data_IF_242721579445
#
_entry.id   IF_242721579445
#
_cell.length_a   1.000
_cell.length_b   1.000
_cell.length_c   1.000
_cell.angle_alpha   90.00
_cell.angle_beta   90.00
_cell.angle_gamma   90.00
#
_symmetry.space_group_name_H-M   'P 1'
#
loop_
_entity.id
_entity.type
_entity.pdbx_description
1 polymer ?
#
# COMPACT_ATOMS: atom_id res chain seq x y z
N UNK A 1 67.51 -19.38 -22.79
CA UNK A 1 66.95 -20.55 -21.60
C UNK A 1 65.40 -20.23 -21.61
N UNK A 2 64.02 -21.23 -21.98
CA UNK A 2 63.03 -20.82 -21.39
C UNK A 2 61.83 -20.02 -22.20
N UNK A 3 61.38 -20.41 -23.15
CA UNK A 3 59.66 -20.42 -23.81
C UNK A 3 59.09 -21.32 -23.36
N UNK A 4 57.72 -21.46 -23.48
CA UNK A 4 56.50 -20.58 -23.58
C UNK A 4 54.99 -20.71 -22.70
N UNK A 5 54.49 -20.22 -22.93
CA UNK A 5 52.80 -20.56 -23.78
C UNK A 5 52.07 -19.23 -23.49
N UNK A 6 51.37 -18.64 -24.44
CA UNK A 6 50.56 -19.22 -25.49
C UNK A 6 49.03 -19.65 -25.02
N UNK A 7 47.59 -18.92 -25.14
CA UNK A 7 47.42 -18.45 -26.37
C UNK A 7 45.93 -17.56 -26.10
N UNK A 8 45.67 -17.10 -26.60
CA UNK A 8 43.94 -16.66 -27.26
C UNK A 8 43.10 -16.96 -26.49
N UNK A 9 42.02 -15.81 -26.44
CA UNK A 9 40.86 -15.18 -27.60
C UNK A 9 39.71 -15.88 -27.42
N UNK A 10 38.84 -15.35 -27.30
CA UNK A 10 37.85 -14.61 -28.00
C UNK A 10 36.70 -13.61 -28.20
N UNK A 11 37.28 -12.54 -29.07
CA UNK A 11 36.03 -11.51 -29.03
C UNK A 11 34.60 -12.32 -29.52
N UNK A 12 33.18 -12.11 -28.98
CA UNK A 12 32.26 -12.19 -29.48
C UNK A 12 31.70 -10.63 -29.38
N UNK A 13 31.69 -9.61 -30.47
CA UNK A 13 30.73 -8.91 -30.79
C UNK A 13 28.91 -9.14 -30.81
N UNK A 14 28.13 -8.95 -29.98
CA UNK A 14 26.84 -8.94 -30.56
C UNK A 14 26.58 -7.70 -30.71
N UNK A 15 25.85 -7.15 -31.67
CA UNK A 15 24.75 -5.73 -31.76
C UNK A 15 24.20 -4.98 -31.04
N UNK A 16 24.79 -3.95 -30.63
CA UNK A 16 23.20 -3.05 -30.04
C UNK A 16 23.09 -2.00 -31.40
N UNK A 17 21.65 -2.67 -31.30
CA UNK A 17 20.50 -1.96 -32.53
C UNK A 17 19.09 -2.33 -31.55
N UNK A 18 18.92 -1.56 -30.64
CA UNK A 18 16.90 -1.81 -30.91
C UNK A 18 16.55 -0.16 -30.61
N UNK A 19 16.69 1.04 -31.82
CA UNK A 19 15.68 2.00 -31.83
C UNK A 19 14.31 1.41 -31.43
N UNK A 20 13.71 1.64 -30.11
CA UNK A 20 12.73 1.23 -29.75
C UNK A 20 12.01 2.17 -28.37
N UNK A 21 11.33 3.18 -29.06
CA UNK A 21 11.37 3.95 -28.02
C UNK A 21 10.32 3.45 -26.69
N UNK A 22 10.83 3.24 -25.57
CA UNK A 22 10.40 2.93 -24.32
C UNK A 22 9.73 3.82 -23.48
N UNK A 23 8.17 3.59 -23.74
CA UNK A 23 7.11 4.92 -22.58
C UNK A 23 7.44 3.92 -21.09
N UNK A 24 8.64 5.00 -20.60
CA UNK A 24 8.87 4.91 -19.10
C UNK A 24 8.21 5.33 -18.10
N UNK A 25 6.94 4.29 -18.18
CA UNK A 25 6.26 4.89 -16.83
C UNK A 25 7.90 4.82 -16.22
N UNK A 26 8.14 6.28 -15.34
CA UNK A 26 8.63 6.75 -14.52
C UNK A 26 7.96 6.48 -12.73
N UNK A 27 8.31 5.48 -12.81
CA UNK A 27 8.16 5.31 -11.14
C UNK A 27 9.10 6.09 -10.37
N UNK A 28 8.83 7.19 -9.63
CA UNK A 28 9.31 7.86 -8.75
C UNK A 28 9.43 7.30 -7.83
N UNK A 29 10.11 6.33 -7.45
CA UNK A 29 10.70 5.83 -5.78
C UNK A 29 11.42 7.11 -5.21
N UNK A 30 10.10 7.23 -4.19
CA UNK A 30 10.63 8.29 -3.19
C UNK A 30 11.77 8.07 -2.27
N UNK A 31 12.52 8.72 -2.44
CA UNK A 31 14.02 8.73 -1.73
C UNK A 31 14.01 8.52 -0.11
N UNK A 32 15.18 7.91 0.63
CA UNK A 32 15.05 7.72 1.80
C UNK A 32 14.16 8.61 2.88
N UNK A 33 13.45 7.37 3.61
CA UNK A 33 12.26 8.43 4.28
C UNK A 33 12.83 8.87 5.47
N UNK A 34 12.72 9.98 5.78
CA UNK A 34 12.85 10.60 6.89
C UNK A 34 11.51 10.28 8.12
N UNK A 35 11.15 10.32 9.02
CA UNK A 35 10.46 9.84 9.81
C UNK A 35 8.53 10.49 9.28
N UNK A 36 7.72 9.44 8.77
CA UNK A 36 6.73 10.10 8.05
C UNK A 36 5.41 10.81 9.17
N UNK A 37 5.42 11.91 8.26
CA UNK A 37 4.21 12.99 9.29
C UNK A 37 3.05 13.07 9.19
N UNK A 38 2.62 13.39 10.40
CA UNK A 38 1.01 13.05 10.25
C UNK A 38 0.64 14.32 10.26
N UNK A 39 -0.96 13.84 9.79
CA UNK A 39 -1.89 14.74 9.70
C UNK A 39 -2.96 14.52 10.54
N UNK A 40 -2.99 15.54 10.98
CA UNK A 40 -4.21 15.37 12.26
C UNK A 40 -5.11 15.92 11.58
N UNK A 41 -7.03 15.38 11.77
CA UNK A 41 -8.09 16.20 11.50
C UNK A 41 -8.38 17.68 12.08
N UNK A 42 -7.74 18.06 12.56
CA UNK A 42 -8.08 19.87 13.26
C UNK A 42 -6.97 20.80 12.08
N UNK A 43 -5.59 19.99 11.79
CA UNK A 43 -5.21 20.73 11.04
C UNK A 43 -4.88 20.75 9.12
N UNK A 44 -6.44 20.78 8.96
CA UNK A 44 -7.44 21.18 7.54
C UNK A 44 -8.03 21.99 7.47
N UNK A 45 -8.37 22.37 6.56
CA UNK A 45 -9.52 23.80 7.22
C UNK A 45 -10.75 23.40 6.29
N UNK A 46 -11.46 23.70 6.59
CA UNK A 46 -13.41 23.18 6.54
C UNK A 46 -13.54 22.47 5.51
N UNK A 47 -12.97 21.93 4.61
CA UNK A 47 -13.28 20.79 3.52
C UNK A 47 -13.04 19.52 4.25
N UNK A 48 -12.22 19.39 5.18
CA UNK A 48 -12.13 17.80 5.65
C UNK A 48 -12.74 17.51 7.15
N UNK A 49 -14.06 17.13 7.12
CA UNK A 49 -14.65 16.94 8.37
C UNK A 49 -13.77 16.01 9.45
N UNK A 50 -13.44 16.74 10.97
CA UNK A 50 -13.08 16.00 11.70
C UNK A 50 -13.75 14.42 11.35
N UNK A 51 -13.30 13.17 11.73
CA UNK A 51 -13.85 12.06 11.87
C UNK A 51 -14.70 12.17 13.19
N UNK A 52 -16.07 11.68 13.12
CA UNK A 52 -16.74 11.33 14.45
C UNK A 52 -15.77 11.25 15.56
N UNK A 53 -15.37 11.99 16.68
CA UNK A 53 -14.15 11.30 17.53
C UNK A 53 -15.24 10.40 18.31
N UNK A 54 -14.28 9.54 17.98
CA UNK A 54 -14.47 7.90 18.47
C UNK A 54 -14.01 8.24 20.13
N UNK A 55 -15.13 8.55 20.62
CA UNK A 55 -14.48 8.46 22.80
C UNK A 55 -13.21 7.48 22.48
N UNK A 56 -12.87 8.51 23.50
CA UNK A 56 -11.45 7.80 23.35
C UNK A 56 -11.48 6.27 24.28
N UNK A 57 -11.19 5.13 23.40
CA UNK A 57 -11.41 3.77 23.85
C UNK A 57 -10.26 3.62 24.50
N UNK A 58 -10.83 3.19 25.83
CA UNK A 58 -9.14 3.18 26.63
C UNK A 58 -7.85 1.81 25.83
N UNK A 59 -7.22 2.31 25.40
CA UNK A 59 -6.11 0.78 25.01
C UNK A 59 -6.33 0.15 26.00
N UNK A 60 -6.66 -0.65 25.30
CA UNK A 60 -7.12 -2.33 25.66
C UNK A 60 -5.71 -2.78 26.22
N UNK A 61 -5.87 -3.39 27.47
CA UNK A 61 -4.02 -3.57 27.70
C UNK A 61 -3.87 -5.20 26.85
N UNK A 62 -4.51 -5.13 26.29
CA UNK A 62 -4.35 -6.72 25.47
C UNK A 62 -3.12 -6.39 24.30
N UNK A 63 -2.18 -7.35 23.76
CA UNK A 63 -1.08 -7.14 22.91
C UNK A 63 -1.71 -6.45 21.91
N UNK A 64 -1.38 -5.39 21.22
CA UNK A 64 -1.81 -4.47 19.70
C UNK A 64 -1.83 -5.42 18.78
N UNK A 65 -3.35 -5.32 18.56
CA UNK A 65 -3.46 -6.34 17.38
C UNK A 65 -3.83 -5.67 15.94
N UNK A 66 -2.75 -5.11 15.15
CA UNK A 66 -2.91 -4.63 13.86
C UNK A 66 -3.34 -5.02 13.25
N UNK A 67 -4.61 -4.59 12.35
CA UNK A 67 -4.92 -5.17 10.71
C UNK A 67 -4.63 -3.53 10.06
N UNK A 68 -3.82 -4.13 8.89
CA UNK A 68 -3.23 -3.72 8.11
C UNK A 68 -3.88 -3.95 6.53
N UNK A 69 -4.85 -3.13 5.91
CA UNK A 69 -5.18 -3.16 4.78
C UNK A 69 -4.02 -2.38 3.47
N UNK A 70 -3.58 -3.22 2.41
CA UNK A 70 -3.06 -2.96 1.25
C UNK A 70 -3.39 -3.18 0.34
N UNK A 71 -3.22 -3.28 -1.23
CA UNK A 71 -3.69 -4.11 -1.83
C UNK A 71 -2.07 -4.72 -2.73
N UNK A 72 -1.06 -4.47 -2.29
CA UNK A 72 0.15 -4.71 -3.33
C UNK A 72 1.33 -5.33 -2.49
N UNK A 73 1.01 -6.62 -1.30
CA UNK A 73 1.98 -6.51 -0.49
C UNK A 73 3.08 -7.81 -1.01
N UNK A 74 3.10 -8.14 -2.04
CA UNK A 74 3.75 -8.84 -2.81
C UNK A 74 4.82 -8.17 -3.70
N UNK A 75 4.36 -6.82 -4.05
CA UNK A 75 5.31 -5.89 -4.75
C UNK A 75 6.35 -5.65 -4.02
N UNK A 76 7.66 -5.21 -4.47
CA UNK A 76 8.70 -4.71 -4.19
C UNK A 76 8.98 -3.36 -4.30
N UNK A 77 8.37 -2.38 -3.77
CA UNK A 77 8.47 -1.30 -3.63
C UNK A 77 8.43 -0.09 -2.29
N UNK A 78 8.58 1.14 -2.34
CA UNK A 78 8.40 2.11 -1.46
C UNK A 78 7.50 1.86 -0.20
N UNK A 79 5.85 1.43 -0.71
CA UNK A 79 4.92 1.49 0.12
C UNK A 79 4.78 -0.49 0.84
N UNK A 80 5.72 -1.24 0.06
CA UNK A 80 5.62 -2.43 0.54
C UNK A 80 6.60 -2.31 1.81
N UNK A 81 8.00 -1.75 2.09
CA UNK A 81 8.88 -1.84 2.15
C UNK A 81 8.23 -0.80 3.55
N UNK A 82 7.98 0.27 3.76
CA UNK A 82 7.53 0.79 4.68
C UNK A 82 5.94 -0.23 5.80
N UNK A 83 4.89 -1.07 4.56
CA UNK A 83 4.61 -2.21 5.42
C UNK A 83 5.06 -3.15 6.37
N UNK A 84 6.15 -3.49 5.54
CA UNK A 84 7.23 -4.66 6.23
C UNK A 84 8.18 -4.00 7.67
N UNK A 85 8.62 -2.81 7.68
CA UNK A 85 8.87 -2.00 8.62
C UNK A 85 7.78 -1.75 9.52
N UNK A 86 6.90 -1.77 9.17
CA UNK A 86 5.26 -1.11 10.60
C UNK A 86 5.42 -2.96 11.18
N UNK A 87 5.28 -3.71 10.38
CA UNK A 87 4.73 -4.91 10.72
C UNK A 87 5.72 -5.50 11.79
N UNK A 88 7.27 -5.49 11.17
CA UNK A 88 8.32 -5.61 11.95
C UNK A 88 8.45 -4.89 13.57
N UNK A 89 8.10 -3.84 13.42
CA UNK A 89 7.81 -2.90 14.58
C UNK A 89 6.77 -2.99 15.59
N UNK A 90 5.67 -3.48 15.03
CA UNK A 90 4.23 -4.01 16.00
C UNK A 90 5.13 -5.41 16.48
N UNK A 91 5.58 -6.60 15.74
CA UNK A 91 5.77 -7.23 16.08
C UNK A 91 7.55 -7.37 17.26
N UNK A 92 8.32 -6.71 16.87
CA UNK A 92 9.17 -6.54 18.05
C UNK A 92 8.84 -6.10 19.61
N UNK A 93 7.47 -5.30 19.18
CA UNK A 93 6.95 -4.88 20.66
C UNK A 93 5.51 -5.87 21.06
N UNK A 94 6.22 -6.99 20.23
CA UNK A 94 5.47 -7.87 21.31
C UNK A 94 3.86 -7.90 20.60
N UNK A 95 3.02 -7.38 19.78
CA UNK A 95 2.11 -6.64 18.89
C UNK A 95 1.62 -8.23 18.12
N UNK A 96 0.53 -8.07 17.43
CA UNK A 96 0.03 -9.13 16.24
C UNK A 96 0.16 -8.40 15.01
N UNK A 97 -0.27 -8.97 14.14
CA UNK A 97 -0.65 -8.44 12.88
C UNK A 97 -0.74 -8.69 11.88
N UNK A 98 -2.17 -8.61 11.49
CA UNK A 98 -2.53 -9.27 10.23
C UNK A 98 -2.83 -8.56 8.95
N UNK A 99 -1.55 -8.93 7.97
CA UNK A 99 -1.87 -8.38 6.70
C UNK A 99 -3.13 -8.90 5.40
N UNK A 100 -4.02 -7.77 5.30
CA UNK A 100 -5.01 -8.07 4.25
C UNK A 100 -4.28 -7.71 3.23
N UNK A 101 -4.44 -8.45 2.17
CA UNK A 101 -4.12 -8.03 0.49
C UNK A 101 -4.88 -8.18 -0.57
N UNK A 102 -4.57 -7.79 -1.28
CA UNK A 102 -5.00 -8.59 -3.02
C UNK A 102 -3.91 -9.75 -3.44
N UNK A 103 -4.40 -10.16 -4.29
CA UNK A 103 -3.33 -11.07 -5.20
C UNK A 103 -2.06 -10.50 -6.32
N UNK A 104 -1.85 -9.03 -6.10
CA UNK A 104 -0.94 -8.06 -6.77
C UNK A 104 0.74 -8.18 -6.44
N UNK A 105 1.09 -8.90 -7.72
CA UNK A 105 2.85 -8.95 -7.59
C UNK A 105 3.29 -10.17 -7.35
N UNK A 106 4.30 -10.88 -7.23
CA UNK A 106 4.97 -11.87 -7.88
C UNK A 106 5.03 -12.37 -6.34
N UNK A 107 4.24 -14.18 -6.73
CA UNK A 107 4.11 -14.65 -5.32
C UNK A 107 5.82 -14.98 -4.65
N UNK A 108 6.19 -15.45 -4.91
CA UNK A 108 7.48 -15.11 -4.83
C UNK A 108 8.53 -13.84 -3.86
N UNK A 109 7.80 -13.10 -3.94
CA UNK A 109 8.11 -11.79 -3.03
C UNK A 109 7.36 -11.26 -1.63
N UNK A 110 6.71 -12.77 -0.67
CA UNK A 110 5.64 -13.15 -0.25
C UNK A 110 5.92 -12.42 1.23
N UNK A 111 7.46 -12.18 1.37
CA UNK A 111 7.55 -11.59 2.98
C UNK A 111 7.35 -12.80 3.97
N UNK A 112 7.10 -13.82 3.77
CA UNK A 112 6.52 -14.97 4.07
C UNK A 112 7.79 -15.55 4.50
N UNK A 113 8.71 -15.94 4.24
CA UNK A 113 9.99 -17.02 4.70
C UNK A 113 10.27 -17.07 6.23
N UNK A 114 9.72 -16.15 7.30
CA UNK A 114 9.80 -16.60 8.40
C UNK A 114 8.33 -16.52 9.20
N UNK A 115 8.10 -17.68 9.21
CA UNK A 115 7.38 -17.54 9.80
C UNK A 115 6.89 -17.26 11.46
N UNK A 116 6.21 -16.73 11.70
CA UNK A 116 5.93 -15.11 13.22
C UNK A 116 4.70 -16.02 14.10
N UNK A 117 4.83 -16.69 14.93
CA UNK A 117 3.54 -16.86 15.61
C UNK A 117 2.31 -15.51 15.38
N UNK A 118 2.25 -14.47 15.64
CA UNK A 118 1.60 -13.37 15.82
C UNK A 118 1.46 -12.54 14.50
N UNK A 119 1.62 -13.38 13.17
CA UNK A 119 1.93 -12.73 11.79
C UNK A 119 0.65 -13.62 11.41
N UNK A 120 -0.62 -12.71 10.70
CA UNK A 120 -1.24 -13.11 9.82
C UNK A 120 -1.06 -12.44 8.16
N UNK A 121 -1.03 -13.28 7.47
CA UNK A 121 -1.16 -12.52 6.04
C UNK A 121 -2.62 -13.09 4.98
N UNK A 122 -3.58 -12.95 5.09
CA UNK A 122 -4.97 -12.67 3.90
C UNK A 122 -4.69 -12.43 2.74
N UNK A 123 -4.97 -13.78 2.04
CA UNK A 123 -5.91 -12.61 0.91
C UNK A 123 -7.19 -12.56 0.52
N UNK A 124 -7.48 -11.17 -0.13
CA UNK A 124 -8.93 -10.46 -0.18
C UNK A 124 -9.49 -11.57 -1.55
N UNK A 125 -10.68 -12.30 -0.95
CA UNK A 125 -11.66 -12.73 -1.80
C UNK A 125 -11.79 -11.85 -3.28
N UNK A 126 -12.06 -10.44 -2.84
CA UNK A 126 -13.17 -9.94 -3.82
C UNK A 126 -12.02 -8.76 -4.62
N UNK A 127 -10.79 -8.87 -5.41
CA UNK A 127 -10.18 -8.31 -6.24
C UNK A 127 -10.13 -8.45 -7.40
N UNK A 128 -10.19 -7.44 -8.06
CA UNK A 128 -9.78 -7.53 -9.75
C UNK A 128 -8.76 -7.64 -10.36
N UNK A 129 -8.53 -7.78 -10.98
CA UNK A 129 -7.28 -6.96 -11.69
C UNK A 129 -7.53 -5.21 -13.04
N UNK A 130 -6.75 -4.54 -12.32
CA UNK A 130 -6.60 -3.59 -13.10
C UNK A 130 -6.55 -3.79 -14.70
N UNK A 131 -7.31 -3.18 -15.55
CA UNK A 131 -7.58 -3.50 -16.82
C UNK A 131 -6.44 -2.52 -17.99
N UNK A 132 -5.89 -1.60 -17.50
CA UNK A 132 -4.90 -0.86 -18.29
C UNK A 132 -3.18 -1.15 -17.32
N UNK A 133 -3.30 -2.13 -16.73
CA UNK A 133 -2.18 -2.52 -15.74
C UNK A 133 -1.94 -4.11 -15.65
N UNK A 134 -2.82 -4.67 -17.16
CA UNK A 134 -2.40 -6.34 -17.61
C UNK A 134 -1.65 -5.98 -18.62
N UNK A 135 -0.13 -6.48 -18.47
CA UNK A 135 0.80 -7.22 -19.68
C UNK A 135 0.91 -8.38 -19.23
N UNK A 136 0.21 -9.04 -20.30
CA UNK A 136 0.09 -10.80 -20.57
C UNK A 136 1.71 -11.71 -20.68
N UNK A 137 2.24 -10.91 -20.81
CA UNK A 137 4.24 -11.03 -21.10
C UNK A 137 4.73 -10.86 -19.91
N UNK A 138 4.09 -10.39 -18.90
CA UNK A 138 4.80 -9.96 -17.84
C UNK A 138 3.79 -9.82 -16.16
N UNK A 139 3.05 -11.68 -16.18
CA UNK A 139 2.00 -11.89 -15.34
C UNK A 139 2.25 -11.24 -13.45
N UNK A 140 3.98 -10.87 -13.54
CA UNK A 140 4.18 -10.77 -12.23
C UNK A 140 3.71 -9.14 -11.70
N UNK A 141 3.58 -8.69 -12.65
CA UNK A 141 3.47 -6.83 -12.34
C UNK A 141 1.88 -6.59 -12.35
N UNK A 142 0.94 -7.79 -12.70
CA UNK A 142 -0.43 -7.95 -12.43
C UNK A 142 -1.26 -6.95 -10.93
N UNK A 143 -1.20 -5.80 -11.06
CA UNK A 143 -2.24 -5.52 -9.90
C UNK A 143 -3.71 -5.76 -9.93
N UNK A 144 -3.79 -6.12 -8.88
CA UNK A 144 -5.35 -6.20 -8.40
C UNK A 144 -5.91 -4.97 -7.38
N UNK A 145 -7.12 -3.99 -8.04
CA UNK A 145 -7.94 -3.49 -6.68
C UNK A 145 -9.01 -4.16 -6.44
N UNK A 146 -9.50 -3.72 -4.89
CA UNK A 146 -10.06 -4.35 -3.71
C UNK A 146 -11.55 -3.60 -4.20
N UNK A 147 -13.03 -4.36 -4.13
CA UNK A 147 -13.95 -3.78 -4.79
C UNK A 147 -15.18 -4.21 -3.69
N UNK A 148 -14.96 -5.19 -2.72
CA UNK A 148 -15.68 -6.11 -1.73
C UNK A 148 -14.90 -6.01 -0.34
N UNK A 149 -15.67 -6.56 0.89
CA UNK A 149 -14.75 -7.38 1.63
C UNK A 149 -16.46 -8.68 1.38
N UNK A 150 -15.41 -9.92 1.21
CA UNK A 150 -16.43 -10.94 1.36
C UNK A 150 -16.84 -11.14 2.86
N UNK A 151 -18.04 -12.33 3.08
CA UNK A 151 -18.69 -12.80 4.42
C UNK A 151 -17.52 -13.65 5.15
N UNK A 152 -15.99 -14.43 3.96
CA UNK A 152 -15.43 -15.51 4.64
C UNK A 152 -14.00 -13.52 5.29
N UNK A 153 -13.92 -12.52 4.27
CA UNK A 153 -12.96 -12.12 4.08
C UNK A 153 -13.06 -11.52 5.87
N UNK A 154 -14.62 -11.03 6.16
CA UNK A 154 -15.00 -10.35 7.16
C UNK A 154 -14.85 -11.24 8.44
N UNK A 155 -15.23 -12.51 8.34
CA UNK A 155 -15.10 -13.51 9.15
C UNK A 155 -14.06 -13.76 9.63
N UNK A 156 -12.47 -13.59 8.87
CA UNK A 156 -11.05 -14.09 9.36
C UNK A 156 -10.54 -13.19 9.71
N UNK A 157 -11.17 -11.46 9.17
CA UNK A 157 -11.02 -10.42 10.13
C UNK A 157 -11.49 -9.99 11.66
N UNK A 158 -12.91 -10.79 11.61
CA UNK A 158 -13.62 -11.08 13.56
C UNK A 158 -12.70 -12.06 14.12
N UNK A 159 -11.75 -13.05 13.59
CA UNK A 159 -11.15 -13.95 14.34
C UNK A 159 -9.68 -13.17 14.89
N UNK A 160 -9.19 -12.31 14.19
CA UNK A 160 -8.20 -11.77 14.29
C UNK A 160 -8.36 -10.30 15.47
N UNK A 161 -9.84 -10.53 15.76
CA UNK A 161 -10.28 -9.06 16.50
C UNK A 161 -9.38 -7.67 16.77
N UNK A 162 -9.15 -6.78 15.74
CA UNK A 162 -8.14 -5.82 15.55
C UNK A 162 -8.50 -5.18 16.63
N UNK A 163 -7.54 -4.43 17.39
CA UNK A 163 -7.55 -3.49 18.38
C UNK A 163 -7.26 -2.10 17.26
N UNK A 164 -6.74 -2.19 16.20
CA UNK A 164 -6.25 -0.92 15.28
C UNK A 164 -6.20 -1.63 13.82
N UNK A 165 -7.12 -0.34 13.19
CA UNK A 165 -7.23 -1.16 11.49
C UNK A 165 -6.81 0.18 11.16
N UNK A 166 -5.65 -0.15 10.26
CA UNK A 166 -4.66 0.41 9.09
C UNK A 166 -4.52 0.69 8.20
N UNK A 167 -4.97 1.41 7.12
CA UNK A 167 -5.47 1.28 5.63
C UNK A 167 -4.61 2.21 4.63
N UNK A 168 -3.72 1.68 4.03
CA UNK A 168 -2.75 2.02 3.30
C UNK A 168 -3.18 2.48 1.75
N UNK A 169 -4.41 2.21 1.36
CA UNK A 169 -5.04 2.20 -0.23
C UNK A 169 -6.36 2.70 -0.06
N UNK A 170 -6.60 4.16 -0.81
CA UNK A 170 -8.08 4.66 -0.82
C UNK A 170 -8.81 3.75 -2.18
N UNK A 171 -8.87 2.51 -1.63
CA UNK A 171 -10.30 1.62 -2.94
C UNK A 171 -12.25 1.44 -2.29
N UNK A 172 -12.11 1.17 -3.02
CA UNK A 172 -13.87 0.23 -2.37
C UNK A 172 -13.42 -0.70 -1.74
N UNK A 173 -12.54 -1.41 -1.08
CA UNK A 173 -12.50 -2.05 -0.17
C UNK A 173 -11.71 -1.45 1.04
N UNK A 174 -10.52 -0.69 0.97
CA UNK A 174 -10.50 0.64 2.04
C UNK A 174 -11.68 1.32 2.53
N UNK A 175 -12.92 1.86 1.48
CA UNK A 175 -14.04 2.08 2.39
C UNK A 175 -14.58 1.11 3.31
N UNK A 176 -14.66 -0.02 3.14
CA UNK A 176 -15.13 -1.43 3.60
C UNK A 176 -14.48 -1.84 4.81
N UNK A 177 -13.48 -1.69 5.04
CA UNK A 177 -12.40 -1.45 6.10
C UNK A 177 -13.04 -0.22 7.18
N UNK A 178 -12.82 0.64 6.60
CA UNK A 178 -13.50 2.17 7.10
C UNK A 178 -14.69 1.94 7.65
N UNK A 179 -16.09 1.21 7.13
CA UNK A 179 -17.06 1.04 7.47
C UNK A 179 -17.16 0.14 8.60
N UNK A 180 -16.53 -1.17 8.54
CA UNK A 180 -15.72 -1.95 9.64
C UNK A 180 -15.40 -1.43 11.11
N UNK A 181 -14.50 -0.85 10.78
CA UNK A 181 -13.89 -0.11 12.31
C UNK A 181 -14.43 0.92 12.78
N UNK A 182 -15.36 1.63 11.65
CA UNK A 182 -16.41 2.67 12.24
C UNK A 182 -17.80 1.98 13.05
N UNK A 183 -18.29 0.72 12.34
CA UNK A 183 -19.26 0.02 13.28
C UNK A 183 -19.12 -0.69 14.35
N UNK A 184 -17.81 -0.73 14.51
CA UNK A 184 -17.10 -1.62 15.75
C UNK A 184 -15.98 -0.74 16.39
N UNK A 185 -16.36 0.75 16.45
CA UNK A 185 -15.29 1.75 17.29
C UNK A 185 -14.02 1.22 17.30
N UNK A 186 -13.15 0.84 16.22
CA UNK A 186 -11.88 0.23 16.18
C UNK A 186 -11.31 1.76 15.75
N UNK A 187 -9.93 1.88 16.81
CA UNK A 187 -9.07 2.98 15.66
C UNK A 187 -8.78 2.66 14.62
N UNK A 188 -8.97 3.81 13.73
CA UNK A 188 -8.57 3.85 12.31
C UNK A 188 -7.80 4.86 11.94
N UNK A 189 -6.89 3.98 11.11
CA UNK A 189 -5.59 5.00 10.46
C UNK A 189 -5.31 4.71 9.75
N UNK A 190 -4.12 5.38 8.80
CA UNK A 190 -3.75 5.21 7.51
C UNK A 190 -2.64 5.71 7.01
N UNK A 191 -1.75 5.75 5.68
CA UNK A 191 -0.75 6.28 5.18
C UNK A 191 -1.16 6.27 4.08
N UNK A 192 -0.49 7.93 3.35
CA UNK A 192 -0.92 7.80 2.08
C UNK A 192 0.86 7.73 1.36
N UNK A 193 0.58 7.13 0.29
CA UNK A 193 1.75 6.41 -0.23
C UNK A 193 1.90 6.93 -1.46
N UNK A 194 0.86 7.35 -2.37
CA UNK A 194 0.55 7.69 -3.82
C UNK A 194 -0.49 8.47 -4.34
N UNK A 195 -0.52 9.77 -4.97
CA UNK A 195 -1.43 10.87 -5.46
C UNK A 195 -1.80 9.87 -6.82
N UNK A 196 -3.01 8.82 -6.76
CA UNK A 196 -3.38 8.62 -8.15
C UNK A 196 -4.28 9.25 -8.81
N UNK A 197 -4.95 10.70 -7.91
CA UNK A 197 -5.33 11.56 -8.82
C UNK A 197 -4.35 12.05 -10.35
N UNK A 198 -3.44 12.56 -10.09
CA UNK A 198 -2.40 13.16 -10.59
C UNK A 198 -1.85 12.12 -11.37
N UNK A 199 -2.03 10.52 -11.49
CA UNK A 199 -1.74 10.04 -12.86
C UNK A 199 -2.81 9.52 -13.68
N UNK A 200 -4.15 9.93 -13.68
CA UNK A 200 -5.06 10.25 -14.25
C UNK A 200 -4.77 11.19 -15.38
N UNK A 201 -3.58 11.96 -15.12
CA UNK A 201 -2.75 12.65 -16.80
C UNK A 201 -2.41 11.96 -17.36
N UNK A 202 -1.89 10.74 -17.28
CA UNK A 202 -0.80 10.20 -18.00
C UNK A 202 -1.87 8.92 -18.40
N UNK A 203 -2.98 8.41 -18.39
CA UNK A 203 -3.81 8.05 -19.15
C UNK A 203 -5.15 8.50 -19.86
N UNK A 204 -4.56 8.54 -21.11
CA UNK A 204 -5.47 9.14 -22.22
C UNK A 204 -7.18 8.52 -22.18
N UNK A 205 -7.57 10.31 -22.23
CA UNK A 205 -9.23 9.52 -21.60
C UNK A 205 -9.89 9.15 -20.15
N UNK A 206 -8.71 9.36 -19.58
CA UNK A 206 -9.30 9.13 -17.97
C UNK A 206 -9.21 10.57 -17.04
N UNK A 207 -9.06 11.79 -17.62
CA UNK A 207 -8.30 12.59 -17.26
C UNK A 207 -10.01 13.38 -16.45
N UNK A 208 -11.03 12.79 -16.88
CA UNK A 208 -12.24 13.66 -15.97
C UNK A 208 -12.20 12.42 -14.93
N UNK A 209 -12.12 12.06 -14.52
CA UNK A 209 -12.08 10.82 -13.22
C UNK A 209 -11.12 11.53 -12.16
N UNK A 210 -10.82 12.66 -12.47
CA UNK A 210 -9.91 13.52 -11.12
C UNK A 210 -10.87 14.19 -10.02
N UNK A 211 -11.28 14.51 -10.40
CA UNK A 211 -12.37 15.29 -9.49
C UNK A 211 -13.03 14.23 -8.57
N UNK A 212 -13.40 12.72 -9.57
CA UNK A 212 -13.88 12.09 -8.69
C UNK A 212 -13.12 11.30 -8.02
N UNK A 213 -12.25 11.25 -8.23
CA UNK A 213 -11.43 10.10 -7.40
C UNK A 213 -10.63 11.16 -5.88
N UNK A 214 -10.70 12.36 -6.53
CA UNK A 214 -10.22 13.41 -5.30
C UNK A 214 -11.34 13.83 -4.38
N UNK A 215 -12.56 13.75 -4.96
CA UNK A 215 -13.75 13.71 -4.08
C UNK A 215 -13.71 12.57 -2.75
N UNK A 216 -13.54 11.23 -4.00
CA UNK A 216 -13.23 9.81 -3.27
C UNK A 216 -12.63 9.65 -2.47
N UNK A 217 -11.44 9.73 -2.50
CA UNK A 217 -10.30 9.76 -1.80
C UNK A 217 -10.40 10.59 -0.58
N UNK A 218 -10.33 12.44 -0.83
CA UNK A 218 -10.91 13.01 0.29
C UNK A 218 -12.04 12.61 1.33
N UNK A 219 -13.00 11.78 0.53
CA UNK A 219 -14.22 11.26 1.77
C UNK A 219 -13.92 10.21 2.17
N UNK A 220 -12.89 9.39 1.88
CA UNK A 220 -12.19 7.93 2.53
C UNK A 220 -10.80 9.07 3.54
N UNK A 221 -10.80 9.35 3.00
CA UNK A 221 -9.37 9.91 4.27
C UNK A 221 -10.12 10.76 5.98
N UNK A 222 -10.88 11.33 5.46
CA UNK A 222 -11.25 11.93 6.28
C UNK A 222 -12.25 11.08 7.63
N UNK A 223 -12.26 9.69 7.43
CA UNK A 223 -12.46 8.72 8.07
C UNK A 223 -11.02 8.47 9.49
N UNK A 224 -10.19 8.94 8.85
CA UNK A 224 -8.71 8.69 9.90
C UNK A 224 -8.64 9.19 10.86
N UNK A 225 -8.74 8.92 11.91
CA UNK A 225 -7.93 10.00 13.34
C UNK A 225 -6.43 9.72 13.09
N UNK A 226 -5.35 9.55 12.00
CA UNK A 226 -4.79 9.66 11.80
C UNK A 226 -4.12 9.63 10.10
N UNK A 227 -3.88 10.34 9.26
CA UNK A 227 -3.12 9.89 8.30
C UNK A 227 -1.99 10.70 8.51
N UNK A 228 -0.58 9.25 7.78
CA UNK A 228 0.47 9.56 7.79
C UNK A 228 1.04 9.61 7.02
N UNK A 229 1.72 11.00 6.81
CA UNK A 229 2.65 11.32 4.87
C UNK A 229 3.72 11.00 4.76
N UNK A 230 4.51 11.18 3.34
CA UNK A 230 6.15 10.79 3.67
C UNK A 230 6.87 11.71 4.00
N UNK A 231 6.01 13.24 3.69
CA UNK A 231 6.84 14.18 3.88
C UNK A 231 5.87 15.07 4.59
N UNK A 232 6.83 16.79 5.03
CA UNK A 232 5.85 17.68 5.23
C UNK A 232 5.62 18.41 3.79
N UNK A 233 6.04 18.39 2.91
CA UNK A 233 5.52 18.95 1.15
C UNK A 233 4.44 18.44 1.33
N UNK A 234 4.45 17.05 0.79
CA UNK A 234 2.89 16.25 0.55
C UNK A 234 1.83 16.76 1.95
N UNK A 235 2.39 16.70 3.11
CA UNK A 235 1.83 16.85 4.09
C UNK A 235 1.11 18.49 3.65
N UNK A 236 1.61 19.35 3.50
CA UNK A 236 1.32 20.62 3.23
C UNK A 236 -0.12 20.80 1.75
N UNK A 237 0.75 19.96 0.98
CA UNK A 237 -0.03 20.12 -0.53
C UNK A 237 -1.40 19.70 0.01
N UNK A 238 -1.77 18.18 0.88
CA UNK A 238 -2.93 17.88 1.07
C UNK A 238 -3.80 18.59 2.17
N UNK A 239 -3.21 19.68 2.74
CA UNK A 239 -3.98 20.71 3.54
C UNK A 239 -4.43 21.58 3.41
N UNK A 240 -3.73 22.44 2.30
CA UNK A 240 -4.28 23.59 1.72
C UNK A 240 -5.45 22.95 0.40
#
# INVERSE_FOLDING_TARGET
VGRPTTSSTNQSKISTSNDGRGSKVQQVAMGPMSAMVPIYPDQVDDVLRSPPQLAAAPLSPRANRVLIYTTCYNVIDGVTLTIRKLEKEVLAAGGHVCIITTKSGDANNTNLDGVHRNRRVLFLDDSIPIPFYIDPDKPKNQMHIGFSLSRSDLAKVDEFEPSIVHVTVPDLSGLRFVQYARDREIPLMGTFHSNYVEYMDHYPGLGWLKPVLENFFRHQYNFYQRLYVPTPFVRRNLIE
#
